data_IF_263263343367
#
_entry.id   IF_263263343367
#
_cell.length_a   1.000
_cell.length_b   1.000
_cell.length_c   1.000
_cell.angle_alpha   90.00
_cell.angle_beta   90.00
_cell.angle_gamma   90.00
#
_symmetry.space_group_name_H-M   'P 1'
#
loop_
_entity.id
_entity.type
_entity.pdbx_description
1 polymer ?
#
# COMPACT_ATOMS: atom_id res chain seq x y z
N UNK A 1 -17.24 -7.71 -0.60
CA UNK A 1 -17.49 -6.42 -1.93
C UNK A 1 -17.01 -5.31 -1.56
N UNK A 2 -16.05 -5.24 -2.19
CA UNK A 2 -15.13 -3.33 -2.69
C UNK A 2 -16.54 -3.12 -3.81
N UNK A 3 -16.45 -2.10 -3.15
CA UNK A 3 -17.19 -0.84 -4.27
C UNK A 3 -16.86 -0.21 -5.39
N UNK A 4 -16.99 -0.32 -6.94
CA UNK A 4 -16.60 -0.37 -7.93
C UNK A 4 -17.07 1.33 -7.71
N UNK A 5 -18.08 2.06 -7.42
CA UNK A 5 -18.47 3.11 -7.47
C UNK A 5 -17.51 3.82 -6.53
N UNK A 6 -16.69 3.94 -5.92
CA UNK A 6 -15.64 4.85 -5.02
C UNK A 6 -14.89 5.02 -5.65
N UNK A 7 -14.06 4.52 -6.98
CA UNK A 7 -13.31 4.77 -8.18
C UNK A 7 -13.69 6.27 -8.62
N UNK A 8 -14.97 6.70 -9.05
CA UNK A 8 -14.99 7.58 -9.82
C UNK A 8 -15.11 8.93 -8.92
N UNK A 9 -16.08 8.46 -7.88
CA UNK A 9 -16.03 9.71 -6.96
C UNK A 9 -14.58 10.49 -6.33
N UNK A 10 -13.58 9.03 -6.07
CA UNK A 10 -12.55 9.50 -5.60
C UNK A 10 -11.63 10.35 -6.83
N UNK A 11 -11.58 9.85 -7.99
CA UNK A 11 -11.16 10.57 -9.01
C UNK A 11 -11.77 12.40 -8.92
N UNK A 12 -12.87 12.53 -8.74
CA UNK A 12 -13.20 13.84 -9.14
C UNK A 12 -13.20 14.26 -7.67
N UNK A 13 -12.92 13.81 -6.59
CA UNK A 13 -12.67 14.91 -5.58
C UNK A 13 -10.57 14.78 -5.53
N UNK A 14 -10.20 13.59 -6.20
CA UNK A 14 -8.78 14.40 -6.21
C UNK A 14 -8.28 15.31 -7.35
N UNK A 15 -9.09 15.21 -8.39
CA UNK A 15 -9.35 16.35 -9.60
C UNK A 15 -9.94 17.52 -9.11
N UNK A 16 -10.59 17.70 -7.86
CA UNK A 16 -10.92 19.19 -7.53
C UNK A 16 -9.98 19.52 -6.24
N UNK A 17 -9.68 18.75 -5.48
CA UNK A 17 -8.73 18.62 -4.77
C UNK A 17 -7.32 19.47 -5.25
N UNK A 18 -7.01 18.95 -6.18
CA UNK A 18 -5.57 19.56 -7.01
C UNK A 18 -5.99 20.94 -7.79
N UNK A 19 -7.13 20.83 -8.50
CA UNK A 19 -7.57 22.31 -8.97
C UNK A 19 -7.88 23.18 -7.86
N UNK A 20 -8.05 22.92 -7.37
CA UNK A 20 -8.17 23.74 -5.77
C UNK A 20 -6.82 24.53 -5.31
N UNK A 21 -5.76 23.50 -4.70
CA UNK A 21 -4.65 24.05 -4.55
C UNK A 21 -4.10 25.11 -5.57
N UNK A 22 -3.72 24.52 -6.99
CA UNK A 22 -3.61 25.00 -7.98
C UNK A 22 -3.82 26.27 -8.31
N UNK A 23 -4.82 27.06 -7.98
CA UNK A 23 -6.11 28.20 -7.74
C UNK A 23 -5.75 29.16 -6.50
N UNK A 24 -5.53 28.46 -5.33
CA UNK A 24 -5.34 29.03 -4.83
C UNK A 24 -3.83 28.76 -3.51
N UNK A 25 -3.30 27.87 -4.36
CA UNK A 25 -1.91 28.01 -3.24
C UNK A 25 -2.05 27.19 -1.96
N UNK A 26 -3.22 27.02 -1.48
CA UNK A 26 -3.72 26.30 -0.58
C UNK A 26 -4.49 24.79 -0.71
N UNK A 27 -4.70 23.77 0.21
CA UNK A 27 -5.49 22.58 0.14
C UNK A 27 -6.81 23.26 1.19
N UNK A 28 -8.01 22.39 0.21
CA UNK A 28 -9.46 22.91 0.34
C UNK A 28 -9.53 22.29 1.82
N UNK A 29 -10.55 22.94 2.56
CA UNK A 29 -11.24 22.03 3.74
C UNK A 29 -12.53 20.94 3.55
N UNK A 30 -12.33 20.27 4.01
CA UNK A 30 -13.32 19.20 4.22
C UNK A 30 -14.69 19.88 4.16
N UNK A 31 -15.11 20.66 4.44
CA UNK A 31 -16.70 21.31 3.88
C UNK A 31 -16.56 22.57 2.58
N UNK A 32 -15.41 22.55 2.38
CA UNK A 32 -15.47 22.96 0.56
C UNK A 32 -15.34 22.48 0.23
N UNK A 33 -14.81 20.60 0.05
CA UNK A 33 -14.95 19.85 -0.58
C UNK A 33 -16.64 18.92 -0.59
N UNK A 34 -16.97 19.16 0.29
CA UNK A 34 -18.54 18.54 0.49
C UNK A 34 -19.37 20.02 -0.30
N UNK A 35 -19.17 21.17 -0.36
CA UNK A 35 -19.81 21.82 -0.98
C UNK A 35 -19.72 21.78 -2.38
N UNK A 36 -18.64 21.67 -2.62
CA UNK A 36 -18.26 22.06 -4.33
C UNK A 36 -18.50 20.53 -5.02
N UNK A 37 -18.56 19.13 -4.12
CA UNK A 37 -18.90 18.24 -4.87
C UNK A 37 -19.97 17.50 -4.56
N UNK A 38 -20.91 17.92 -3.77
CA UNK A 38 -22.11 17.96 -3.61
C UNK A 38 -22.23 16.74 -2.63
N UNK A 39 -21.53 16.10 -1.55
CA UNK A 39 -21.15 15.46 -0.45
C UNK A 39 -22.55 15.78 0.27
N UNK A 40 -23.14 14.80 0.88
CA UNK A 40 -24.32 14.64 2.05
C UNK A 40 -23.50 15.08 3.80
N UNK A 41 -22.33 14.85 3.91
CA UNK A 41 -21.66 15.11 4.98
C UNK A 41 -20.48 15.37 4.23
N UNK A 42 -19.80 15.64 5.63
CA UNK A 42 -18.48 15.86 5.97
C UNK A 42 -17.81 14.66 6.52
N UNK A 43 -18.38 13.84 6.80
CA UNK A 43 -17.77 12.57 6.88
C UNK A 43 -17.74 11.64 6.07
N UNK A 44 -18.43 11.90 5.04
CA UNK A 44 -18.03 10.79 3.81
C UNK A 44 -16.59 11.45 3.02
N UNK A 45 -16.66 12.81 2.84
CA UNK A 45 -15.47 13.76 2.58
C UNK A 45 -14.52 12.56 2.77
N UNK A 46 -14.27 12.69 4.62
CA UNK A 46 -13.01 12.09 5.49
C UNK A 46 -12.83 10.89 4.57
N UNK A 47 -13.76 9.67 4.85
CA UNK A 47 -13.43 8.75 4.38
C UNK A 47 -13.13 8.36 2.95
N UNK A 48 -13.30 9.31 2.39
CA UNK A 48 -12.82 9.15 0.61
C UNK A 48 -11.29 10.01 0.84
N UNK A 49 -11.28 10.85 1.02
CA UNK A 49 -9.74 11.39 1.43
C UNK A 49 -9.25 10.59 2.18
N UNK A 50 -9.21 10.12 3.49
CA UNK A 50 -8.66 9.03 4.27
C UNK A 50 -8.28 7.45 3.30
N UNK A 51 -9.27 7.09 2.26
CA UNK A 51 -8.78 6.20 1.40
C UNK A 51 -7.98 6.33 0.10
N UNK A 52 -7.99 7.94 -0.26
CA UNK A 52 -6.86 8.50 -1.51
C UNK A 52 -5.44 8.72 -0.30
N UNK A 53 -5.28 8.74 0.93
CA UNK A 53 -4.31 8.83 1.67
C UNK A 53 -3.94 7.50 1.89
N UNK A 54 -4.29 6.64 2.00
CA UNK A 54 -4.40 5.13 2.47
C UNK A 54 -3.14 4.75 1.09
N UNK A 55 -4.26 4.86 0.31
CA UNK A 55 -3.71 4.55 -1.59
C UNK A 55 -2.57 5.43 -2.11
N UNK A 56 -1.73 6.73 -1.02
CA UNK A 56 -0.58 7.50 -1.89
C UNK A 56 -1.23 8.41 -2.52
N UNK A 57 -2.00 9.19 -3.26
CA UNK A 57 -2.78 9.78 -3.72
C UNK A 57 -2.51 11.11 -3.20
N UNK A 58 -2.45 11.49 -1.90
CA UNK A 58 -2.66 12.59 -1.17
C UNK A 58 -2.26 12.56 -0.06
N UNK A 59 -1.51 13.48 0.88
CA UNK A 59 -1.46 13.63 2.15
C UNK A 59 -1.35 15.16 2.82
N UNK A 60 -1.55 14.75 4.14
CA UNK A 60 -2.09 15.89 5.31
C UNK A 60 -0.41 16.37 5.64
N UNK A 61 0.03 17.53 5.15
CA UNK A 61 1.16 17.99 6.06
C UNK A 61 1.03 17.81 7.36
N UNK A 62 0.03 18.64 7.94
CA UNK A 62 -0.98 18.68 9.69
C UNK A 62 -1.85 18.49 9.92
N UNK A 63 -2.49 18.58 11.20
CA UNK A 63 -3.64 17.95 11.57
C UNK A 63 -5.29 18.71 10.70
N UNK A 64 -4.73 19.74 9.87
CA UNK A 64 -5.61 20.77 9.42
C UNK A 64 -6.07 19.82 8.13
N UNK A 65 -7.48 20.65 7.63
CA UNK A 65 -7.98 20.10 6.46
C UNK A 65 -7.17 21.06 5.18
N UNK A 66 -6.45 22.39 5.90
CA UNK A 66 -5.92 22.84 5.11
C UNK A 66 -4.61 22.88 4.10
N UNK A 67 -3.86 21.35 4.79
CA UNK A 67 -2.89 21.04 4.95
C UNK A 67 -2.76 19.66 3.77
N UNK A 68 -3.53 19.96 3.03
CA UNK A 68 -4.29 18.71 1.80
C UNK A 68 -2.80 18.41 0.87
N UNK A 69 -2.15 17.51 0.56
CA UNK A 69 -1.47 18.25 -0.81
C UNK A 69 -1.56 16.99 -1.24
N UNK A 70 -1.45 17.02 -3.01
CA UNK A 70 -1.49 15.82 -3.68
C UNK A 70 0.01 15.70 -3.98
N UNK A 71 -0.31 14.22 -4.08
CA UNK A 71 1.07 13.39 -3.90
C UNK A 71 1.26 13.32 -5.92
N UNK A 72 0.03 12.54 -6.20
CA UNK A 72 -0.21 12.14 -7.69
C UNK A 72 -1.78 12.53 -8.29
N UNK A 73 -1.84 12.85 -9.34
CA UNK A 73 -3.36 12.77 -9.61
C UNK A 73 -3.70 11.85 -10.50
N UNK A 74 -2.87 10.59 -11.30
CA UNK A 74 -2.84 9.26 -11.80
C UNK A 74 -3.46 8.61 -10.88
N UNK A 75 -4.38 8.10 -10.61
CA UNK A 75 -5.05 7.00 -9.91
C UNK A 75 -4.53 5.72 -10.18
N UNK A 76 -3.88 5.15 -11.68
CA UNK A 76 -2.87 4.23 -11.86
C UNK A 76 -1.49 4.11 -12.11
N UNK A 77 -1.01 5.59 -11.30
CA UNK A 77 0.47 5.92 -11.22
C UNK A 77 0.90 5.89 -9.03
N UNK A 78 -0.78 5.74 -8.46
CA UNK A 78 -0.17 5.43 -7.06
C UNK A 78 1.11 4.67 -7.00
N UNK A 79 2.06 5.49 -5.85
CA UNK A 79 3.06 4.56 -5.73
C UNK A 79 2.65 3.12 -5.14
N UNK A 80 2.84 1.98 -5.35
CA UNK A 80 2.63 0.79 -5.06
C UNK A 80 2.98 0.78 -3.50
N UNK A 81 1.90 1.08 -2.49
CA UNK A 81 2.76 1.40 -1.42
C UNK A 81 2.95 0.00 -0.70
N UNK A 82 4.14 -0.65 -0.93
CA UNK A 82 4.35 -2.03 -0.61
C UNK A 82 4.39 -2.25 0.84
N UNK A 83 3.12 -1.31 1.86
CA UNK A 83 3.38 -1.67 3.01
C UNK A 83 2.11 -3.21 3.15
N UNK A 84 3.13 -4.43 3.09
CA UNK A 84 2.52 -5.58 3.60
C UNK A 84 2.17 -5.31 5.29
N UNK A 85 0.99 -5.58 4.84
CA UNK A 85 0.14 -5.78 6.31
C UNK A 85 0.91 -6.61 7.00
N UNK A 86 -0.03 -6.69 8.67
CA UNK A 86 1.03 -7.46 9.38
C UNK A 86 0.51 -9.16 9.77
N UNK A 87 -0.87 -9.24 8.72
CA UNK A 87 -1.75 -10.15 8.43
C UNK A 87 -1.13 -10.69 7.29
N UNK A 88 -0.74 -10.14 6.04
CA UNK A 88 0.23 -10.36 5.28
C UNK A 88 1.66 -11.06 5.63
N UNK A 89 2.00 -10.21 6.04
CA UNK A 89 3.71 -10.76 6.32
C UNK A 89 3.44 -12.25 7.22
N UNK A 90 3.03 -12.39 8.17
CA UNK A 90 2.58 -13.16 8.97
C UNK A 90 2.52 -14.74 7.66
N UNK A 91 1.33 -14.04 6.81
CA UNK A 91 1.04 -15.22 5.98
C UNK A 91 2.15 -15.20 4.78
N UNK A 92 2.67 -14.78 4.83
CA UNK A 92 4.00 -14.96 3.57
C UNK A 92 5.00 -15.71 4.37
N UNK A 93 5.66 -15.13 5.94
CA UNK A 93 6.32 -15.81 6.37
C UNK A 93 6.23 -17.49 6.43
N UNK A 94 4.62 -18.15 6.70
CA UNK A 94 4.01 -19.27 7.16
C UNK A 94 4.57 -19.93 5.67
N UNK A 95 3.97 -19.49 4.72
CA UNK A 95 4.46 -19.85 3.21
C UNK A 95 5.50 -20.36 2.94
N UNK A 96 6.35 -19.63 3.50
CA UNK A 96 8.27 -20.07 2.52
C UNK A 96 8.30 -20.74 4.03
N UNK A 97 7.98 -20.82 5.16
CA UNK A 97 8.41 -21.97 5.65
C UNK A 97 7.98 -23.37 6.05
N UNK A 98 6.71 -23.57 5.14
CA UNK A 98 5.93 -24.95 4.55
C UNK A 98 6.76 -25.00 3.63
N UNK A 99 7.67 -24.36 2.61
CA UNK A 99 8.44 -24.43 1.89
C UNK A 99 9.08 -25.29 2.28
N UNK A 100 10.07 -24.52 3.09
CA UNK A 100 11.38 -25.02 4.04
C UNK A 100 10.89 -26.54 4.17
N UNK A 101 9.90 -26.63 4.83
CA UNK A 101 9.77 -28.18 5.19
C UNK A 101 9.10 -29.14 3.69
N UNK A 102 8.64 -28.77 2.90
CA UNK A 102 8.63 -29.68 1.62
C UNK A 102 10.33 -30.04 1.35
N UNK A 103 11.51 -29.04 1.17
CA UNK A 103 12.72 -29.24 0.78
C UNK A 103 13.35 -30.63 1.27
N UNK A 104 12.98 -30.46 2.75
CA UNK A 104 13.79 -31.46 3.98
C UNK A 104 13.12 -32.73 3.47
N UNK A 105 11.73 -32.72 3.12
CA UNK A 105 11.46 -34.07 2.71
C UNK A 105 11.49 -34.65 1.04
N UNK A 106 11.64 -33.66 0.28
CA UNK A 106 11.50 -34.16 -1.14
C UNK A 106 12.84 -33.62 -1.82
N UNK A 107 13.79 -33.53 -1.01
CA UNK A 107 15.25 -33.30 -1.83
C UNK A 107 15.30 -32.71 -3.53
N UNK A 108 14.26 -31.81 -3.85
CA UNK A 108 14.05 -31.24 -5.16
C UNK A 108 14.68 -29.65 -5.41
N UNK A 109 15.63 -30.27 -6.39
CA UNK A 109 16.07 -28.34 -6.57
C UNK A 109 14.95 -27.07 -6.88
N UNK A 110 13.92 -27.82 -7.91
CA UNK A 110 13.14 -27.40 -7.81
C UNK A 110 12.34 -26.10 -6.55
N UNK A 111 12.36 -26.83 -5.23
CA UNK A 111 11.76 -26.14 -4.42
C UNK A 111 13.05 -25.02 -3.92
N UNK A 112 14.35 -25.31 -4.05
CA UNK A 112 15.52 -24.85 -3.42
C UNK A 112 15.16 -23.16 -4.16
N UNK A 113 15.16 -23.47 -5.89
CA UNK A 113 14.79 -22.01 -6.89
C UNK A 113 13.41 -21.64 -6.36
N UNK A 114 12.09 -21.75 -6.04
CA UNK A 114 11.26 -21.24 -5.49
C UNK A 114 11.71 -20.51 -4.08
N UNK A 115 12.72 -21.12 -3.05
CA UNK A 115 12.79 -20.88 -2.27
C UNK A 115 14.25 -19.18 -2.24
N UNK A 116 14.67 -19.26 -3.53
CA UNK A 116 15.37 -17.88 -3.73
C UNK A 116 14.77 -16.65 -4.15
N UNK A 117 13.72 -17.34 -5.15
CA UNK A 117 12.99 -16.41 -5.93
C UNK A 117 11.97 -15.67 -4.59
N UNK A 118 11.45 -16.60 -3.36
CA UNK A 118 10.40 -15.69 -2.49
C UNK A 118 11.21 -15.73 -1.37
N UNK A 119 12.46 -15.68 -1.14
CA UNK A 119 13.53 -14.73 -0.24
C UNK A 119 14.11 -13.42 -0.67
N UNK A 120 14.00 -13.14 -2.00
CA UNK A 120 14.85 -12.16 -2.82
C UNK A 120 12.97 -10.89 -3.35
N UNK A 121 11.71 -11.64 -2.77
CA UNK A 121 10.88 -10.71 -2.99
C UNK A 121 10.57 -10.26 -1.53
N UNK A 122 10.92 -10.53 -0.32
CA UNK A 122 10.73 -10.30 0.74
C UNK A 122 11.49 -9.31 0.86
N UNK A 123 12.54 -8.71 0.41
CA UNK A 123 13.69 -7.91 -0.15
C UNK A 123 12.69 -6.65 -0.38
N UNK A 124 12.44 -6.89 -1.95
CA UNK A 124 11.72 -5.81 -3.07
C UNK A 124 10.23 -5.81 -1.73
N UNK A 125 9.51 -6.40 -1.34
CA UNK A 125 8.55 -5.87 -0.43
C UNK A 125 8.78 -5.22 1.09
N UNK A 126 10.11 -4.59 1.34
CA UNK A 126 10.17 -4.05 2.16
C UNK A 126 10.19 -5.21 3.82
N UNK A 127 10.18 -6.26 3.81
CA UNK A 127 10.25 -7.11 4.80
C UNK A 127 11.79 -7.37 5.07
N UNK A 128 12.87 -6.90 5.80
CA UNK A 128 14.09 -6.75 6.07
C UNK A 128 14.46 -7.48 6.77
N UNK A 129 13.47 -7.40 8.17
CA UNK A 129 14.09 -8.72 9.12
C UNK A 129 13.44 -10.24 8.53
N UNK A 130 12.82 -10.43 8.02
CA UNK A 130 12.04 -11.58 7.70
C UNK A 130 13.00 -11.98 6.65
N UNK A 131 13.60 -11.16 5.45
CA UNK A 131 14.57 -11.23 4.36
C UNK A 131 16.05 -11.46 5.09
N UNK A 132 16.24 -11.00 5.91
CA UNK A 132 17.55 -11.86 6.60
C UNK A 132 17.60 -13.21 7.81
N UNK A 133 16.34 -13.07 8.31
CA UNK A 133 16.15 -14.92 8.58
C UNK A 133 16.41 -15.64 8.09
N UNK A 134 15.15 -15.28 7.01
CA UNK A 134 14.82 -16.58 5.71
C UNK A 134 16.32 -17.07 5.20
N UNK A 135 16.99 -15.91 4.56
CA UNK A 135 18.40 -16.21 3.78
C UNK A 135 19.41 -16.96 4.68
N UNK A 136 19.61 -16.39 6.37
CA UNK A 136 20.38 -17.20 7.19
C UNK A 136 20.17 -18.73 7.06
N UNK A 137 18.77 -19.13 7.37
CA UNK A 137 18.29 -20.06 7.14
C UNK A 137 18.50 -20.81 5.62
N UNK A 138 18.34 -20.21 5.09
CA UNK A 138 18.60 -21.27 3.79
C UNK A 138 20.00 -21.48 3.49
N UNK A 139 21.08 -20.52 4.03
CA UNK A 139 22.69 -20.47 4.03
C UNK A 139 22.72 -21.34 4.79
N UNK A 140 22.48 -21.76 5.85
CA UNK A 140 22.55 -22.97 7.11
C UNK A 140 22.14 -24.54 6.30
N UNK A 141 20.83 -24.43 5.54
CA UNK A 141 20.68 -26.02 4.79
C UNK A 141 21.72 -26.29 3.53
N UNK A 142 22.36 -25.01 3.12
CA UNK A 142 23.31 -25.46 1.88
C UNK A 142 24.72 -25.71 2.39
N UNK A 143 25.23 -24.92 3.73
CA UNK A 143 26.25 -25.90 4.34
C UNK A 143 26.09 -26.71 5.30
N UNK A 144 24.77 -27.53 5.41
CA UNK A 144 24.99 -28.57 5.79
C UNK A 144 25.18 -29.87 5.06
#
# INVERSE_FOLDING_TARGET
MGDLRSTKKQRELLNFVDGFIQGHGYGPSYREIMRALGYKSVSTVAIHIDGLITKGYVRKRDNSARSLEVITTHLDDAPINKTVTASQEKWIINAITDRFDSLEKQHNDSVLDELYVLIGALKILGLDDAHVAMKARLSNYLNR
#
